data_IF_503644860441
#
_entry.id   IF_503644860441
#
_cell.length_a   1.000
_cell.length_b   1.000
_cell.length_c   1.000
_cell.angle_alpha   90.00
_cell.angle_beta   90.00
_cell.angle_gamma   90.00
#
_symmetry.space_group_name_H-M   'P 1'
#
loop_
_entity.id
_entity.type
_entity.pdbx_description
1 polymer ?
#
# COMPACT_ATOMS: atom_id res chain seq x y z
N UNK A 1 -4.47 -0.88 -2.23
CA UNK A 1 -4.42 0.36 -2.86
C UNK A 1 -3.34 1.38 -3.79
N UNK A 2 -1.61 1.02 -3.26
CA UNK A 2 -0.89 1.42 -3.68
C UNK A 2 -0.85 1.17 -5.41
N UNK A 3 -0.98 -0.80 -5.78
CA UNK A 3 -1.45 -1.33 -6.71
C UNK A 3 -1.89 -0.50 -7.72
N UNK A 4 -3.41 -0.17 -6.93
CA UNK A 4 -4.29 0.76 -7.99
C UNK A 4 -3.78 1.95 -8.18
N UNK A 5 -3.51 2.89 -7.85
CA UNK A 5 -2.77 4.05 -7.76
C UNK A 5 -1.46 3.48 -8.93
N UNK A 6 -0.47 2.94 -9.10
CA UNK A 6 0.20 2.13 -9.67
C UNK A 6 -0.33 1.96 -11.40
N UNK A 7 -1.41 1.33 -11.64
CA UNK A 7 -2.20 0.85 -12.88
C UNK A 7 -2.63 2.45 -12.92
N UNK A 8 -3.51 3.60 -12.30
CA UNK A 8 -4.02 4.48 -12.63
C UNK A 8 -3.33 5.12 -13.18
N UNK A 9 -1.49 5.44 -12.68
CA UNK A 9 -0.63 6.21 -13.01
C UNK A 9 -0.44 6.00 -14.67
N UNK A 10 -0.03 4.54 -14.82
CA UNK A 10 -0.08 4.15 -15.95
C UNK A 10 -1.01 4.40 -17.10
N UNK A 11 -2.23 4.07 -16.68
CA UNK A 11 -3.35 4.68 -17.50
C UNK A 11 -3.28 6.28 -17.67
N UNK A 12 -3.14 6.86 -16.84
CA UNK A 12 -3.01 8.52 -17.05
C UNK A 12 -1.82 9.12 -17.74
N UNK A 13 -0.94 8.21 -17.75
CA UNK A 13 0.02 8.80 -19.06
C UNK A 13 -0.20 8.46 -20.39
N UNK A 14 -0.84 7.00 -20.43
CA UNK A 14 -1.41 6.87 -22.35
C UNK A 14 -2.81 8.01 -22.37
N UNK A 15 -3.86 8.37 -21.58
CA UNK A 15 -4.68 9.57 -21.51
C UNK A 15 -4.01 10.44 -21.31
N UNK A 16 -3.26 11.29 -20.85
CA UNK A 16 -2.60 12.25 -21.10
C UNK A 16 -2.96 13.44 -19.54
N UNK A 17 -3.45 12.42 -18.86
CA UNK A 17 -4.00 13.21 -17.42
C UNK A 17 -3.00 13.42 -16.51
N UNK A 18 -2.90 14.99 -16.34
CA UNK A 18 -1.85 15.54 -15.49
C UNK A 18 -2.22 15.71 -14.05
N UNK A 19 -3.74 15.08 -13.74
CA UNK A 19 -4.19 15.66 -12.44
C UNK A 19 -3.44 14.65 -11.15
N UNK A 20 -2.82 13.89 -11.29
CA UNK A 20 -1.65 13.69 -10.24
C UNK A 20 -0.36 14.25 -10.12
N UNK A 21 0.07 14.96 -9.43
CA UNK A 21 1.80 15.76 -9.84
C UNK A 21 2.72 14.90 -8.77
N UNK A 22 1.93 14.16 -8.22
CA UNK A 22 2.83 13.43 -6.60
C UNK A 22 2.45 12.48 -6.48
N UNK A 23 2.88 10.91 -6.13
CA UNK A 23 2.49 9.36 -5.69
C UNK A 23 3.16 9.58 -4.10
N UNK A 24 2.33 8.83 -3.25
CA UNK A 24 3.21 7.98 -2.29
C UNK A 24 2.39 6.21 -2.34
N UNK A 25 3.57 5.68 -1.92
CA UNK A 25 2.90 4.34 -1.92
C UNK A 25 3.40 3.64 -0.47
N UNK A 26 2.15 3.08 0.28
CA UNK A 26 2.61 2.18 1.45
C UNK A 26 2.77 1.10 1.22
N UNK A 27 3.90 0.05 2.06
CA UNK A 27 4.07 -1.01 1.37
C UNK A 27 3.09 -1.89 0.55
N UNK A 28 3.74 -1.82 -1.03
CA UNK A 28 2.73 -1.57 -1.86
C UNK A 28 2.99 -2.64 -2.92
N UNK A 29 2.82 -3.24 -3.34
CA UNK A 29 3.77 -4.22 -5.29
C UNK A 29 3.37 -3.51 -6.30
N UNK A 30 4.34 -3.32 -7.10
CA UNK A 30 3.99 -2.95 -8.27
C UNK A 30 4.69 -4.23 -9.21
N UNK A 31 5.27 -5.03 -8.47
CA UNK A 31 6.20 -6.44 -9.18
C UNK A 31 5.96 -7.05 -8.08
N UNK A 32 5.45 -8.31 -8.40
CA UNK A 32 4.97 -9.51 -7.44
C UNK A 32 5.92 -10.75 -7.72
N UNK A 33 7.30 -10.55 -8.06
CA UNK A 33 8.37 -11.74 -8.17
C UNK A 33 8.38 -12.34 -6.63
N UNK A 34 8.52 -11.04 -5.53
CA UNK A 34 8.75 -12.05 -4.48
C UNK A 34 7.83 -11.41 -3.64
N UNK A 35 6.19 -12.55 -4.08
CA UNK A 35 4.95 -11.87 -3.47
C UNK A 35 4.67 -12.48 -1.52
N UNK A 36 6.04 -12.82 -1.00
CA UNK A 36 5.61 -12.53 -0.11
C UNK A 36 5.39 -14.40 0.57
N UNK A 37 4.89 -14.56 1.93
CA UNK A 37 3.90 -15.62 2.01
C UNK A 37 2.93 -15.83 1.28
N UNK A 38 2.36 -15.27 0.91
CA UNK A 38 0.83 -15.14 0.22
C UNK A 38 1.39 -15.83 -0.96
N UNK A 39 2.31 -15.87 -1.33
CA UNK A 39 2.90 -16.54 -3.06
C UNK A 39 3.02 -18.55 -2.47
N UNK A 40 2.83 -18.84 -1.68
CA UNK A 40 2.38 -20.26 -1.05
C UNK A 40 1.49 -21.05 -1.13
N UNK A 41 0.14 -19.99 -1.26
CA UNK A 41 -1.06 -20.18 -1.26
C UNK A 41 -1.50 -19.58 -2.93
N UNK A 42 -0.76 -19.45 -3.59
CA UNK A 42 -1.76 -18.91 -4.93
C UNK A 42 -0.74 -19.85 -5.89
N UNK A 43 -1.20 -20.89 -6.08
CA UNK A 43 -1.78 -21.53 -7.30
C UNK A 43 -3.17 -22.11 -8.02
N UNK A 44 -2.77 -22.18 -9.29
CA UNK A 44 -3.86 -22.76 -10.24
C UNK A 44 -5.05 -23.18 -10.12
N UNK A 45 -4.67 -24.24 -8.73
CA UNK A 45 -6.16 -25.05 -8.45
C UNK A 45 -6.61 -24.34 -7.42
N UNK A 46 -6.27 -23.35 -6.75
CA UNK A 46 -6.55 -22.89 -5.40
C UNK A 46 -7.05 -21.73 -6.05
N UNK A 47 -6.41 -21.26 -7.01
CA UNK A 47 -7.01 -19.89 -7.82
C UNK A 47 -8.48 -20.31 -8.39
N UNK A 48 -8.53 -21.27 -9.34
CA UNK A 48 -9.45 -22.11 -10.16
C UNK A 48 -10.96 -21.85 -9.09
N UNK A 49 -10.41 -22.79 -7.51
CA UNK A 49 -11.70 -23.06 -6.94
C UNK A 49 -11.85 -21.61 -6.24
N UNK A 50 -11.16 -21.10 -5.54
CA UNK A 50 -11.85 -19.83 -5.17
C UNK A 50 -12.59 -18.44 -6.69
N UNK A 51 -12.51 -18.74 -7.65
CA UNK A 51 -13.02 -17.93 -8.40
C UNK A 51 -14.67 -18.98 -8.95
N UNK A 52 -14.72 -20.34 -8.60
CA UNK A 52 -15.88 -21.43 -8.92
C UNK A 52 -16.85 -20.67 -7.81
N UNK A 53 -16.35 -20.17 -6.45
CA UNK A 53 -17.26 -19.64 -5.29
C UNK A 53 -17.43 -18.19 -5.57
N UNK A 54 -16.14 -17.87 -5.91
CA UNK A 54 -16.94 -16.12 -6.28
C UNK A 54 -17.72 -16.03 -7.37
N UNK A 55 -17.95 -16.58 -8.37
CA UNK A 55 -18.90 -16.97 -9.48
C UNK A 55 -19.68 -17.05 -8.94
N UNK A 56 -20.30 -17.87 -8.11
CA UNK A 56 -21.34 -18.60 -7.53
C UNK A 56 -22.60 -16.72 -6.56
N UNK A 57 -21.49 -16.52 -6.24
CA UNK A 57 -22.03 -15.29 -4.77
C UNK A 57 -21.87 -13.96 -5.71
N UNK A 58 -20.91 -13.41 -6.79
CA UNK A 58 -20.51 -12.63 -7.20
C UNK A 58 -19.60 -11.62 -6.29
N UNK A 59 -18.85 -12.58 -5.12
CA UNK A 59 -17.85 -11.84 -4.19
C UNK A 59 -17.16 -13.11 -3.52
N UNK A 60 -15.82 -13.02 -2.53
CA UNK A 60 -15.88 -14.05 -1.70
C UNK A 60 -16.45 -13.47 -0.17
N UNK A 61 -17.11 -14.10 0.62
CA UNK A 61 -17.15 -14.07 2.32
C UNK A 61 -15.94 -13.45 2.98
N UNK A 62 -16.35 -12.46 3.51
CA UNK A 62 -15.23 -11.93 4.71
C UNK A 62 -14.65 -13.24 5.30
N UNK A 63 -15.27 -14.30 5.89
CA UNK A 63 -15.02 -15.62 6.88
C UNK A 63 -13.70 -16.06 5.48
N UNK A 64 -14.21 -16.31 4.38
CA UNK A 64 -12.97 -17.22 3.52
C UNK A 64 -12.05 -16.69 3.81
N UNK A 65 -11.93 -15.23 3.56
CA UNK A 65 -10.63 -14.41 3.34
C UNK A 65 -9.98 -13.91 4.61
N UNK A 66 -10.62 -14.36 5.57
CA UNK A 66 -10.58 -14.33 6.96
C UNK A 66 -9.29 -15.40 7.43
N UNK A 67 -9.91 -16.54 6.71
CA UNK A 67 -9.22 -18.19 7.19
C UNK A 67 -7.76 -18.20 6.31
N UNK A 68 -7.71 -17.46 4.89
CA UNK A 68 -6.62 -17.33 4.32
C UNK A 68 -5.43 -16.21 5.29
N UNK A 69 -6.20 -15.23 5.44
CA UNK A 69 -5.07 -14.18 6.01
C UNK A 69 -4.96 -14.12 7.45
N UNK A 70 -5.57 -15.30 8.22
CA UNK A 70 -5.21 -15.75 9.71
C UNK A 70 -4.55 -16.83 9.21
N UNK A 71 -4.16 -17.31 8.41
CA UNK A 71 -3.17 -18.54 8.07
C UNK A 71 -1.91 -17.76 8.44
N UNK A 72 -1.80 -16.98 7.28
CA UNK A 72 -0.57 -16.02 6.78
C UNK A 72 -0.30 -14.79 8.22
N UNK A 73 -1.27 -14.36 8.59
CA UNK A 73 -1.27 -13.47 9.86
C UNK A 73 -0.84 -14.10 10.94
N UNK A 74 -0.54 -15.61 11.24
CA UNK A 74 -0.66 -16.53 12.51
C UNK A 74 0.66 -16.28 13.24
N UNK A 75 1.49 -15.82 12.17
CA UNK A 75 2.71 -14.93 12.68
C UNK A 75 3.26 -13.71 13.60
N UNK A 76 2.50 -12.40 12.91
CA UNK A 76 2.27 -11.24 13.02
C UNK A 76 1.44 -11.08 14.43
N UNK A 77 0.36 -11.84 14.60
CA UNK A 77 -0.54 -11.55 15.66
C UNK A 77 -0.85 -12.33 16.49
N UNK A 78 0.10 -13.79 16.50
CA UNK A 78 -0.20 -15.19 17.43
C UNK A 78 1.60 -14.83 17.88
N UNK A 79 2.38 -15.08 17.23
CA UNK A 79 3.68 -15.22 17.51
C UNK A 79 4.59 -13.82 18.08
N UNK A 80 4.19 -13.21 17.32
CA UNK A 80 5.28 -11.96 17.51
C UNK A 80 4.29 -11.40 19.31
N UNK A 81 3.23 -11.32 19.47
CA UNK A 81 2.45 -11.38 20.80
C UNK A 81 3.17 -12.24 21.59
N UNK A 82 3.00 -13.58 21.28
CA UNK A 82 4.16 -14.72 22.47
C UNK A 82 5.04 -14.07 22.86
N UNK A 83 6.35 -13.90 21.49
CA UNK A 83 7.49 -13.03 21.52
C UNK A 83 7.63 -12.27 22.76
N UNK A 84 7.06 -11.19 22.50
CA UNK A 84 6.85 -10.02 23.11
C UNK A 84 6.43 -10.01 24.70
N UNK A 85 5.15 -10.52 24.92
CA UNK A 85 4.60 -10.66 25.82
C UNK A 85 5.45 -11.84 26.76
N UNK A 86 5.22 -12.72 26.61
CA UNK A 86 5.21 -14.17 27.00
C UNK A 86 7.29 -14.03 27.43
N UNK A 87 7.65 -13.65 26.51
CA UNK A 87 9.30 -13.86 27.07
C UNK A 87 9.71 -12.58 27.13
N UNK A 88 9.53 -11.28 26.74
CA UNK A 88 9.57 -9.92 27.02
C UNK A 88 9.56 -9.01 27.87
N UNK A 89 8.27 -9.48 28.68
CA UNK A 89 6.94 -8.86 29.46
C UNK A 89 6.73 -7.79 28.58
N UNK A 90 6.91 -7.15 27.29
CA UNK A 90 6.10 -6.18 26.48
C UNK A 90 4.75 -6.15 27.09
N UNK A 91 4.15 -4.75 26.83
CA UNK A 91 2.62 -4.17 26.95
C UNK A 91 1.98 -4.82 25.76
N UNK A 92 0.63 -4.90 25.75
CA UNK A 92 -0.36 -6.04 24.93
C UNK A 92 -0.45 -4.95 23.59
N UNK A 93 -0.27 -6.18 22.63
CA UNK A 93 -0.89 -5.53 21.25
C UNK A 93 -2.24 -4.79 21.43
N UNK A 94 -1.89 -3.64 20.23
CA UNK A 94 -3.33 -2.49 20.90
C UNK A 94 -4.40 -3.39 20.45
N UNK A 95 -5.57 -3.51 21.13
CA UNK A 95 -7.07 -3.30 20.80
C UNK A 95 -7.49 -2.46 19.41
N UNK A 96 -7.13 -1.52 19.11
CA UNK A 96 -7.16 -1.00 17.72
C UNK A 96 -7.31 -1.88 16.44
N UNK A 97 -6.00 -2.43 16.30
CA UNK A 97 -5.23 -2.81 15.35
C UNK A 97 -6.19 -4.15 15.24
N UNK A 98 -6.71 -4.84 16.32
CA UNK A 98 -7.38 -6.30 16.39
C UNK A 98 -8.68 -5.75 16.26
N UNK A 99 -9.37 -4.83 16.26
CA UNK A 99 -10.81 -4.12 16.01
C UNK A 99 -10.77 -3.98 14.35
N UNK A 100 -9.69 -3.43 13.93
CA UNK A 100 -9.31 -3.02 12.32
C UNK A 100 -9.14 -4.40 11.66
N UNK A 101 -8.88 -4.96 11.79
CA UNK A 101 -8.87 -6.38 11.20
C UNK A 101 -9.75 -7.40 11.40
N UNK A 102 -10.40 -7.23 12.16
CA UNK A 102 -11.41 -7.84 12.61
C UNK A 102 -12.77 -7.63 11.47
N UNK A 103 -12.84 -6.24 10.82
CA UNK A 103 -13.65 -5.69 10.23
C UNK A 103 -13.56 -5.57 8.49
N UNK A 104 -14.02 -6.95 8.35
CA UNK A 104 -13.66 -7.63 6.94
C UNK A 104 -14.15 -6.60 5.65
N UNK A 105 -13.64 -7.14 4.50
CA UNK A 105 -14.74 -6.10 3.50
C UNK A 105 -14.79 -7.34 2.08
N UNK A 106 -15.59 -7.08 1.50
CA UNK A 106 -15.84 -8.05 0.07
C UNK A 106 -15.52 -7.31 -0.94
N UNK A 107 -14.53 -8.03 -1.77
CA UNK A 107 -14.39 -7.56 -2.96
C UNK A 107 -15.08 -8.68 -4.50
N UNK A 108 -15.70 -7.46 -5.18
CA UNK A 108 -16.48 -8.14 -6.90
C UNK A 108 -15.51 -8.94 -6.99
N UNK A 109 -15.76 -10.44 -7.72
CA UNK A 109 -15.45 -11.17 -8.16
C UNK A 109 -14.43 -11.43 -9.05
N UNK A 110 -14.72 -10.22 -9.95
CA UNK A 110 -14.43 -9.80 -11.78
C UNK A 110 -12.74 -8.90 -11.40
N UNK A 111 -12.36 -8.37 -10.20
CA UNK A 111 -12.11 -7.37 -9.64
C UNK A 111 -10.66 -8.50 -9.23
N UNK A 112 -11.37 -9.12 -8.01
CA UNK A 112 -10.28 -10.46 -7.27
C UNK A 112 -9.64 -11.13 -7.99
N UNK A 113 -10.54 -12.26 -8.98
CA UNK A 113 -9.96 -12.70 -9.87
C UNK A 113 -8.81 -12.16 -10.94
N UNK A 114 -9.20 -11.26 -11.51
CA UNK A 114 -8.19 -10.14 -12.00
C UNK A 114 -6.99 -10.03 -11.70
N UNK A 115 -7.07 -9.38 -9.81
CA UNK A 115 -5.94 -9.37 -9.20
C UNK A 115 -4.99 -10.53 -8.99
N UNK A 116 -5.39 -11.48 -8.60
CA UNK A 116 -4.63 -12.69 -8.11
C UNK A 116 -3.99 -13.58 -9.60
N UNK A 117 -5.02 -13.11 -10.78
CA UNK A 117 -4.00 -14.15 -11.77
C UNK A 117 -3.48 -13.16 -12.46
N UNK A 118 -3.39 -11.43 -12.43
CA UNK A 118 -2.77 -10.91 -13.40
C UNK A 118 -1.51 -10.06 -12.40
N UNK A 119 -1.99 -10.00 -11.13
CA UNK A 119 -0.71 -9.91 -10.37
C UNK A 119 0.24 -10.79 -9.94
N UNK A 120 -0.43 -11.84 -8.73
CA UNK A 120 0.40 -12.73 -8.20
C UNK A 120 0.86 -13.83 -8.96
N UNK A 121 -0.29 -14.45 -9.48
CA UNK A 121 0.49 -15.38 -10.38
C UNK A 121 1.18 -15.24 -12.09
N UNK A 122 1.04 -14.04 -12.43
CA UNK A 122 1.69 -13.67 -13.89
C UNK A 122 2.25 -12.33 -14.02
N UNK A 123 2.42 -12.03 -12.50
CA UNK A 123 3.54 -10.63 -12.90
C UNK A 123 3.38 -9.83 -13.87
N UNK A 124 1.99 -9.43 -14.04
CA UNK A 124 1.67 -8.81 -15.22
C UNK A 124 1.86 -7.43 -15.32
N UNK A 125 1.56 -6.72 -14.28
CA UNK A 125 1.37 -5.05 -14.02
C UNK A 125 3.32 -4.53 -14.30
N UNK A 126 4.31 -5.16 -13.73
CA UNK A 126 5.69 -5.19 -14.25
C UNK A 126 6.07 -4.71 -15.70
N UNK A 127 4.94 -5.37 -16.23
CA UNK A 127 5.53 -5.48 -17.90
C UNK A 127 4.68 -4.41 -19.23
N UNK A 128 5.20 -3.40 -19.64
CA UNK A 128 4.70 -2.69 -20.24
C UNK A 128 3.47 -3.24 -21.24
N UNK A 129 2.47 -2.70 -21.01
CA UNK A 129 1.01 -3.70 -21.83
C UNK A 129 0.87 -4.55 -21.19
N UNK A 130 1.43 -5.35 -20.00
CA UNK A 130 0.92 -6.41 -19.48
C UNK A 130 -0.13 -6.87 -18.72
N UNK A 131 -0.90 -5.97 -18.75
CA UNK A 131 -2.46 -5.72 -18.22
C UNK A 131 -2.98 -4.61 -19.23
N UNK A 132 -4.19 -4.48 -19.44
CA UNK A 132 -5.31 -3.78 -20.08
C UNK A 132 -6.62 -3.33 -18.62
N UNK A 133 -6.77 -2.02 -18.62
CA UNK A 133 -7.79 -0.95 -18.15
C UNK A 133 -8.87 -0.46 -19.27
N UNK A 134 -10.02 -0.63 -19.24
CA UNK A 134 -10.98 0.24 -20.04
C UNK A 134 -10.41 0.24 -21.04
N UNK A 135 -9.30 -0.90 -22.16
CA UNK A 135 -8.92 -0.94 -23.58
C UNK A 135 -7.97 -0.26 -23.47
N UNK A 136 -7.28 0.10 -22.55
CA UNK A 136 -5.92 0.52 -22.63
C UNK A 136 -4.93 -0.12 -21.95
N UNK A 137 -3.70 -0.41 -22.46
CA UNK A 137 -2.65 -0.81 -22.46
C UNK A 137 -1.94 -0.25 -20.97
N UNK A 138 -1.48 -0.56 -20.06
CA UNK A 138 -1.17 -0.15 -18.80
C UNK A 138 0.79 -0.56 -18.99
N UNK A 139 1.12 0.94 -18.48
CA UNK A 139 2.72 0.90 -18.50
C UNK A 139 3.27 1.56 -17.59
N UNK A 140 3.60 0.92 -16.16
CA UNK A 140 3.96 1.98 -15.18
C UNK A 140 4.81 3.07 -14.97
N UNK A 141 5.93 2.25 -16.06
CA UNK A 141 7.21 3.09 -16.51
C UNK A 141 7.23 3.97 -17.39
N UNK A 142 6.03 4.68 -17.45
CA UNK A 142 5.52 5.96 -18.37
C UNK A 142 5.13 6.93 -17.31
N UNK A 143 5.56 6.68 -15.79
CA UNK A 143 4.56 7.28 -14.87
C UNK A 143 5.98 8.21 -14.42
N UNK A 144 5.89 9.38 -15.05
CA UNK A 144 6.97 10.43 -14.44
C UNK A 144 7.15 11.43 -13.57
N UNK A 145 5.94 11.23 -12.65
CA UNK A 145 5.90 12.21 -11.47
C UNK A 145 6.93 11.97 -10.39
N UNK A 146 6.99 12.39 -9.39
CA UNK A 146 7.88 12.08 -8.67
C UNK A 146 6.87 11.02 -7.40
N UNK A 147 8.03 10.25 -7.28
CA UNK A 147 7.05 8.93 -5.85
C UNK A 147 7.91 9.47 -4.47
N UNK A 148 7.39 8.54 -3.68
CA UNK A 148 7.32 8.48 -2.18
C UNK A 148 7.13 6.87 -2.12
N UNK A 149 8.26 5.86 -1.95
CA UNK A 149 7.72 4.58 -1.80
C UNK A 149 8.46 4.26 0.27
N UNK A 150 7.15 3.99 0.68
CA UNK A 150 7.89 3.56 2.15
C UNK A 150 7.26 2.11 2.49
N UNK A 151 8.24 1.62 3.21
CA UNK A 151 8.22 -0.25 3.40
C UNK A 151 8.54 -0.07 4.61
N UNK A 152 7.95 -1.63 5.42
CA UNK A 152 9.04 -1.50 6.77
C UNK A 152 10.39 -3.05 6.60
N UNK A 153 11.08 -3.22 7.16
CA UNK A 153 11.87 -4.04 7.42
C UNK A 153 11.90 -5.07 7.78
N UNK A 154 10.47 -5.46 8.76
CA UNK A 154 10.00 -7.00 9.33
C UNK A 154 8.82 -7.36 8.13
N UNK A 155 8.48 -6.50 7.46
CA UNK A 155 7.43 -6.42 6.80
C UNK A 155 7.20 -8.21 5.91
N UNK A 156 6.53 -9.04 6.95
CA UNK A 156 6.13 -10.72 5.65
C UNK A 156 5.29 -10.35 4.51
N UNK A 157 4.18 -9.76 4.89
CA UNK A 157 2.93 -9.48 3.97
C UNK A 157 3.60 -8.67 2.33
N UNK A 158 3.82 -7.43 2.56
CA UNK A 158 4.92 -6.96 1.34
C UNK A 158 6.15 -7.21 1.52
N UNK A 159 7.40 -7.62 1.85
CA UNK A 159 8.69 -7.44 1.76
C UNK A 159 9.11 -6.77 1.12
N UNK A 160 10.00 -5.77 1.78
CA UNK A 160 10.43 -4.86 1.40
C UNK A 160 11.26 -4.35 0.31
N UNK A 161 12.02 -5.57 0.02
CA UNK A 161 12.70 -6.37 -1.36
C UNK A 161 12.06 -6.46 -2.30
N UNK A 162 10.45 -6.98 -2.01
CA UNK A 162 9.49 -6.84 -3.46
C UNK A 162 9.07 -5.24 -3.49
N UNK A 163 9.28 -4.75 -2.60
CA UNK A 163 8.62 -3.26 -2.95
C UNK A 163 9.44 -2.17 -3.30
N UNK A 164 10.71 -2.55 -3.12
CA UNK A 164 11.76 -1.96 -3.96
C UNK A 164 12.16 -2.63 -5.33
N UNK A 165 12.32 -3.83 -6.06
CA UNK A 165 11.63 -4.22 -6.94
C UNK A 165 10.43 -3.13 -7.70
N UNK A 166 9.32 -2.55 -7.10
CA UNK A 166 8.54 -2.25 -7.36
C UNK A 166 8.31 -0.68 -7.88
N UNK A 167 9.27 0.15 -6.90
CA UNK A 167 9.92 1.34 -6.47
C UNK A 167 10.51 1.91 -8.12
N UNK A 168 11.37 0.35 -8.29
CA UNK A 168 12.28 0.48 -9.43
C UNK A 168 11.66 0.45 -10.89
N UNK A 169 10.12 0.20 -10.73
CA UNK A 169 9.43 0.50 -11.81
C UNK A 169 8.53 1.51 -12.52
N UNK A 170 8.55 2.71 -11.83
CA UNK A 170 8.49 3.65 -11.63
C UNK A 170 9.20 4.26 -12.79
N UNK A 171 8.87 5.41 -13.96
CA UNK A 171 9.82 6.29 -14.61
C UNK A 171 10.22 7.62 -14.08
N UNK A 172 9.67 7.98 -13.43
CA UNK A 172 9.62 9.13 -12.42
C UNK A 172 10.84 9.14 -11.19
N UNK A 173 11.21 10.01 -10.57
CA UNK A 173 11.84 9.86 -9.90
C UNK A 173 11.42 9.22 -8.49
N UNK A 174 12.25 8.70 -7.64
CA UNK A 174 11.94 7.86 -6.64
C UNK A 174 12.24 8.09 -5.26
N UNK A 175 11.91 8.33 -4.04
CA UNK A 175 12.35 8.33 -2.78
C UNK A 175 12.15 7.54 -2.15
N UNK A 176 12.68 6.53 -1.70
CA UNK A 176 12.93 5.36 -1.30
C UNK A 176 13.06 4.92 0.14
N UNK A 177 12.17 4.78 1.63
CA UNK A 177 12.72 5.08 2.58
C UNK A 177 11.90 3.63 3.30
N UNK A 178 12.35 3.09 4.27
CA UNK A 178 12.52 1.93 4.91
C UNK A 178 12.57 2.02 6.25
N UNK A 179 11.13 1.91 6.70
CA UNK A 179 11.04 1.84 8.50
C UNK A 179 11.17 1.03 9.06
N UNK A 180 11.44 0.91 10.67
CA UNK A 180 11.69 0.04 11.47
C UNK A 180 10.35 -0.52 11.31
N UNK A 181 10.28 -2.09 11.87
CA UNK A 181 9.07 -2.64 12.42
C UNK A 181 8.86 -3.30 11.38
N UNK A 182 7.19 -4.34 11.52
CA UNK A 182 6.57 -4.70 10.64
C UNK A 182 5.32 -4.47 9.93
N UNK A 183 4.44 -4.69 8.90
CA UNK A 183 3.42 -4.40 8.18
C UNK A 183 3.26 -3.07 8.48
N UNK A 184 1.85 -3.14 9.56
CA UNK A 184 1.68 -2.16 10.52
C UNK A 184 2.04 -1.53 11.21
N UNK A 185 3.08 -1.68 12.11
CA UNK A 185 3.40 -0.76 13.29
C UNK A 185 4.48 -0.02 13.00
N UNK A 186 5.28 -0.58 11.52
CA UNK A 186 5.85 0.63 10.88
C UNK A 186 5.80 1.57 10.04
N UNK A 187 4.61 1.36 9.35
CA UNK A 187 3.37 2.12 8.97
C UNK A 187 2.81 3.43 9.68
N UNK A 188 1.99 2.69 10.81
CA UNK A 188 1.55 3.48 11.45
C UNK A 188 2.23 3.98 12.99
N UNK A 189 3.31 4.24 12.88
CA UNK A 189 4.09 4.99 13.79
C UNK A 189 4.02 7.01 14.13
N UNK A 190 3.31 7.42 15.20
CA UNK A 190 3.02 8.51 15.09
C UNK A 190 4.24 9.16 16.00
N UNK A 191 5.07 10.54 15.17
CA UNK A 191 6.34 11.24 15.53
C UNK A 191 5.93 11.06 16.93
N UNK A 192 5.18 11.62 17.91
CA UNK A 192 4.78 11.74 19.11
C UNK A 192 5.15 10.72 19.62
N UNK A 193 5.02 9.78 19.61
CA UNK A 193 5.42 8.36 20.19
C UNK A 193 7.16 8.04 20.37
N UNK A 194 8.06 8.40 19.65
CA UNK A 194 9.23 8.39 19.47
C UNK A 194 9.99 6.93 19.72
N UNK A 195 8.72 6.34 18.85
CA UNK A 195 9.34 4.87 18.47
C UNK A 195 10.05 4.29 17.47
N UNK A 196 11.00 3.69 16.85
CA UNK A 196 11.83 3.19 15.90
C UNK A 196 12.81 3.80 15.46
N UNK A 197 12.95 3.69 14.13
CA UNK A 197 13.71 4.59 13.66
C UNK A 197 13.23 4.03 11.60
N UNK A 198 14.20 4.91 10.65
CA UNK A 198 13.88 4.31 9.93
C UNK A 198 15.16 4.65 8.85
N UNK A 199 15.32 4.18 7.35
CA UNK A 199 16.36 4.75 6.84
C UNK A 199 16.26 5.16 5.47
N UNK A 200 16.99 5.59 5.29
CA UNK A 200 17.08 6.51 3.88
C UNK A 200 18.74 6.59 3.00
N UNK A 201 18.41 6.69 2.16
CA UNK A 201 19.73 6.06 0.93
C UNK A 201 19.78 7.56 0.26
N UNK A 202 20.88 8.37 0.21
CA UNK A 202 20.72 9.87 -0.69
C UNK A 202 21.44 9.79 -1.71
N UNK A 203 21.94 8.22 -2.13
CA UNK A 203 22.39 8.44 -4.04
C UNK A 203 21.63 8.47 -4.66
N UNK A 204 22.36 9.60 -5.78
CA UNK A 204 21.71 10.26 -7.02
C UNK A 204 20.66 9.38 -7.40
N UNK A 205 20.95 8.14 -7.82
CA UNK A 205 19.64 6.62 -8.65
C UNK A 205 19.49 6.23 -7.59
N UNK A 206 18.47 5.40 -7.36
CA UNK A 206 18.67 3.93 -6.34
C UNK A 206 19.08 2.99 -6.97
N UNK A 207 20.06 2.30 -6.17
CA UNK A 207 20.70 1.10 -6.50
C UNK A 207 20.06 -0.06 -6.83
N UNK A 208 21.09 -0.73 -8.27
CA UNK A 208 20.13 -2.19 -8.96
C UNK A 208 19.70 -2.76 -8.22
N UNK A 209 20.33 -3.16 -7.03
CA UNK A 209 19.75 -4.15 -5.34
C UNK A 209 19.05 -3.51 -4.48
N UNK A 210 18.03 -4.35 -3.91
CA UNK A 210 18.13 -3.68 -2.56
C UNK A 210 18.99 -3.66 -1.24
N UNK A 211 19.75 -4.63 -1.29
CA UNK A 211 21.04 -4.72 -0.68
C UNK A 211 22.02 -3.91 -0.52
N UNK A 212 22.71 -3.26 -2.18
CA UNK A 212 23.41 -2.08 -2.22
C UNK A 212 22.66 -1.22 -1.66
N UNK A 213 21.09 -0.77 -1.72
CA UNK A 213 20.51 0.22 -1.07
C UNK A 213 20.56 0.13 0.07
N UNK A 214 20.36 -0.89 0.88
CA UNK A 214 20.10 -0.91 2.29
C UNK A 214 21.83 -0.69 3.21
N UNK A 215 22.84 -1.36 2.11
CA UNK A 215 24.04 -0.65 2.59
C UNK A 215 24.87 0.25 2.66
N UNK A 216 24.14 1.13 1.49
CA UNK A 216 24.40 2.94 1.44
C UNK A 216 23.57 3.43 2.54
N UNK A 217 22.79 2.82 3.01
CA UNK A 217 21.47 3.43 3.63
C UNK A 217 21.62 4.20 5.08
N UNK A 218 21.55 5.32 5.30
CA UNK A 218 21.74 5.91 7.03
C UNK A 218 20.12 5.72 7.50
N UNK A 219 20.47 5.42 8.71
CA UNK A 219 19.74 5.36 9.90
C UNK A 219 19.31 6.51 10.79
N UNK A 220 18.05 6.74 11.28
CA UNK A 220 17.34 8.27 11.73
C UNK A 220 16.65 7.72 12.59
N UNK A 221 16.88 8.15 13.89
CA UNK A 221 15.36 7.86 15.15
C UNK A 221 14.37 8.07 14.94
N UNK A 222 13.07 7.64 15.42
CA UNK A 222 12.38 8.00 14.78
C UNK A 222 11.16 7.37 14.11
N UNK A 223 10.22 8.31 13.74
CA UNK A 223 9.25 8.49 12.72
C UNK A 223 9.35 9.19 11.15
N UNK A 224 9.61 7.70 10.34
CA UNK A 224 9.63 8.24 8.82
C UNK A 224 8.66 9.20 8.49
N UNK A 225 7.51 9.45 9.41
CA UNK A 225 6.16 10.77 8.77
C UNK A 225 7.08 11.97 8.72
N UNK A 226 7.99 12.31 9.33
CA UNK A 226 8.68 13.58 9.55
C UNK A 226 9.68 13.76 8.05
N UNK A 227 10.01 12.37 7.68
CA UNK A 227 11.05 13.10 6.33
C UNK A 227 9.98 13.00 5.50
N UNK A 228 8.60 11.70 5.32
CA UNK A 228 7.62 12.35 4.07
C UNK A 228 7.10 13.50 4.42
N UNK A 229 6.57 14.40 5.27
CA UNK A 229 6.22 15.59 5.14
C UNK A 229 7.45 16.68 4.45
N UNK A 230 8.45 16.20 4.87
CA UNK A 230 9.40 17.25 4.23
C UNK A 230 9.50 17.11 3.14
N UNK A 231 9.53 15.85 2.55
CA UNK A 231 9.50 15.29 0.93
C UNK A 231 8.41 16.35 0.21
N UNK A 232 6.72 16.32 0.73
CA UNK A 232 5.66 16.32 -0.08
C UNK A 232 5.61 18.01 0.46
N UNK A 233 6.52 18.71 1.32
CA UNK A 233 6.15 19.89 1.22
C UNK A 233 7.45 20.22 0.18
N UNK A 234 8.57 19.74 0.03
CA UNK A 234 9.52 20.36 -1.02
C UNK A 234 8.55 20.28 -1.98
N UNK A 235 8.01 19.34 -2.53
CA UNK A 235 7.26 19.34 -3.75
C UNK A 235 6.45 20.84 -4.30
N UNK A 236 5.90 21.37 -3.24
CA UNK A 236 5.20 22.05 -3.26
C UNK A 236 5.92 23.54 -3.76
N UNK A 237 7.40 23.77 -3.76
CA UNK A 237 8.09 25.19 -4.92
C UNK A 237 7.76 24.81 -5.86
N UNK A 238 7.78 26.35 -6.30
CA UNK A 238 8.10 26.42 -8.01
C UNK A 238 7.36 26.29 -9.46
N UNK A 239 6.35 25.12 -9.12
CA UNK A 239 6.13 24.54 -10.18
C UNK A 239 4.73 24.55 -10.13
N UNK A 240 3.66 24.82 -9.81
CA UNK A 240 2.23 25.23 -9.71
C UNK A 240 1.86 25.89 -10.83
N UNK A 241 2.16 26.61 -11.34
CA UNK A 241 1.54 28.21 -11.94
C UNK A 241 0.88 28.82 -11.38
N UNK A 242 0.85 28.58 -9.59
CA UNK A 242 0.00 29.77 -8.92
C UNK A 242 0.57 30.67 -7.89
N UNK A 243 1.94 30.68 -8.01
CA UNK A 243 2.49 31.95 -7.44
C UNK A 243 3.60 30.65 -6.22
N UNK A 244 4.03 30.08 -6.89
CA UNK A 244 5.13 29.51 -6.45
C UNK A 244 5.85 30.04 -5.00
N UNK A 245 5.28 29.23 -3.91
CA UNK A 245 5.85 29.57 -2.48
C UNK A 245 5.33 28.46 -1.62
N UNK A 246 5.93 27.83 -0.36
CA UNK A 246 5.47 27.05 0.19
C UNK A 246 4.15 27.83 0.92
N UNK A 247 3.52 27.64 0.37
CA UNK A 247 1.90 28.66 0.98
C UNK A 247 0.87 27.26 1.32
N UNK A 248 0.60 27.47 2.61
CA UNK A 248 -0.24 26.89 3.49
C UNK A 248 -1.40 27.48 3.18
N UNK A 249 -2.45 26.61 2.58
CA UNK A 249 -3.59 27.41 1.75
C UNK A 249 -4.69 27.03 3.16
N UNK A 250 -5.44 27.82 3.50
CA UNK A 250 -6.83 28.31 4.49
C UNK A 250 -7.29 26.86 4.53
N UNK A 251 -8.06 26.55 5.40
CA UNK A 251 -8.52 24.47 5.21
C UNK A 251 -9.47 25.39 4.79
N UNK A 252 -10.04 24.61 3.92
CA UNK A 252 -11.55 24.92 2.33
C UNK A 252 -12.43 24.31 3.51
N UNK A 253 -13.51 25.91 3.79
CA UNK A 253 -14.95 25.25 4.02
C UNK A 253 -15.79 24.15 3.02
N UNK A 254 -15.78 22.69 3.12
CA UNK A 254 -16.73 22.14 2.33
C UNK A 254 -17.94 22.81 1.80
N UNK A 255 -18.87 22.99 2.74
CA UNK A 255 -20.17 23.74 2.73
C UNK A 255 -20.12 25.08 1.43
N UNK A 256 -18.64 25.66 1.03
CA UNK A 256 -18.33 26.31 -0.15
C UNK A 256 -17.80 25.99 -1.38
N UNK A 257 -18.12 24.61 -1.34
CA UNK A 257 -17.99 23.72 -2.34
C UNK A 257 -19.21 23.65 -3.34
N UNK A 258 -18.30 23.02 -4.37
CA UNK A 258 -19.31 22.99 -5.94
C UNK A 258 -20.46 21.56 -5.87
N UNK A 259 -20.02 20.99 -4.95
CA UNK A 259 -20.73 19.92 -4.31
C UNK A 259 -21.43 19.59 -3.15
N UNK A 260 -22.31 19.53 -2.86
CA UNK A 260 -23.24 19.46 -1.48
C UNK A 260 -22.72 18.45 -0.84
N UNK A 261 -22.17 19.09 0.51
CA UNK A 261 -21.63 17.75 1.73
C UNK A 261 -23.16 16.88 1.89
N UNK A 262 -23.06 15.11 2.12
CA UNK A 262 -23.87 14.27 2.12
C UNK A 262 -23.90 14.10 3.54
N UNK A 263 -22.82 13.99 4.27
CA UNK A 263 -22.84 13.61 5.50
C UNK A 263 -21.77 14.00 6.62
N UNK A 264 -21.59 14.03 7.47
CA UNK A 264 -20.23 14.40 8.43
C UNK A 264 -19.15 12.62 8.50
N UNK A 265 -17.87 12.87 8.36
CA UNK A 265 -16.75 12.08 8.40
C UNK A 265 -17.47 11.08 9.94
N UNK A 266 -17.04 10.01 9.62
CA UNK A 266 -16.58 9.11 8.59
C UNK A 266 -17.43 8.35 7.85
N UNK A 267 -18.78 8.94 7.36
CA UNK A 267 -19.44 8.06 6.43
C UNK A 267 -19.94 6.97 6.69
N UNK A 268 -20.59 6.70 5.94
CA UNK A 268 -22.12 5.67 5.73
C UNK A 268 -21.21 4.18 5.78
N UNK A 269 -20.69 4.07 4.24
CA UNK A 269 -19.69 3.44 3.56
C UNK A 269 -18.70 2.59 4.89
N UNK A 270 -18.03 3.51 5.82
CA UNK A 270 -16.87 2.75 6.49
C UNK A 270 -17.98 2.24 7.95
N UNK A 271 -18.94 2.27 8.22
CA UNK A 271 -19.94 2.72 9.44
C UNK A 271 -20.54 0.98 8.88
N UNK A 272 -20.79 0.60 8.33
CA UNK A 272 -21.68 -0.81 7.46
C UNK A 272 -20.51 -1.86 7.57
N UNK A 273 -21.13 -2.79 8.35
CA UNK A 273 -19.80 -4.11 9.23
C UNK A 273 -20.98 -4.84 8.55
N UNK A 274 -20.40 -6.02 7.92
CA UNK A 274 -21.25 -7.38 7.61
C UNK A 274 -21.12 -8.28 8.44
N UNK A 275 -20.48 -8.11 9.80
CA UNK A 275 -20.78 -9.26 11.09
C UNK A 275 -22.44 -8.71 11.73
N UNK A 276 -22.70 -7.46 11.15
CA UNK A 276 -23.86 -6.90 11.92
C UNK A 276 -25.05 -6.98 10.97
N UNK A 277 -24.62 -7.82 9.86
CA UNK A 277 -25.95 -8.03 8.89
C UNK A 277 -26.16 -9.48 8.86
N UNK A 278 -27.60 -9.65 8.94
CA UNK A 278 -28.44 -11.04 9.14
C UNK A 278 -27.84 -11.60 7.66
N UNK A 279 -27.53 -12.73 7.72
CA UNK A 279 -27.29 -13.69 6.69
C UNK A 279 -28.71 -13.94 5.98
N UNK A 280 -28.92 -13.36 4.97
CA UNK A 280 -29.79 -13.84 3.72
C UNK A 280 -30.18 -14.94 3.42
#
# INVERSE_FOLDING_TARGET
>A
GGTLLGATLGYNAVKKDKRIVSATFFVSLLDFSIPGELGVFIDEQQVASLEKKMQERGYLEGSEMATTFNMLRSNDLIWSFVVNNYLMGKEPFPFDLLYWNSDATRMPYRMHSFYLRNMYMKNLLKEPGGIELDGVPIDISKAKIPAYFISTIEDHIAPWKSTYLGATRLGGPVRFVLSGSGHIAGIVNPPAANKYHFWTNEAKAMPATPEDWFEGATQHPGSWWTDWQKWIAGLNGDNRGDGGGNVWVPARDPAKGKLKPLEDAPGSFVKFRLDLQKKA
#
